data_IF_673042518159
#
_entry.id   IF_673042518159
#
_cell.length_a   1.000
_cell.length_b   1.000
_cell.length_c   1.000
_cell.angle_alpha   90.00
_cell.angle_beta   90.00
_cell.angle_gamma   90.00
#
_symmetry.space_group_name_H-M   'P 1'
#
loop_
_entity.id
_entity.type
_entity.pdbx_description
1 polymer ?
#
# COMPACT_ATOMS: atom_id res chain seq x y z
N UNK A 1 25.91 5.62 17.50
CA UNK A 1 25.00 5.18 16.21
C UNK A 1 24.96 3.48 16.28
N UNK A 2 23.61 3.51 15.41
CA UNK A 2 23.58 2.25 15.43
C UNK A 2 24.16 1.47 14.16
N UNK A 3 24.75 1.03 13.54
CA UNK A 3 25.36 0.22 12.67
C UNK A 3 24.35 0.04 11.42
N UNK A 4 24.08 0.75 10.39
CA UNK A 4 23.31 0.04 9.47
C UNK A 4 23.83 -0.92 8.67
N UNK A 5 22.51 -2.04 8.39
CA UNK A 5 22.64 -2.68 7.91
C UNK A 5 22.05 -3.53 6.19
N UNK A 6 22.47 -4.25 5.67
CA UNK A 6 21.86 -4.63 4.05
C UNK A 6 20.39 -4.84 4.48
N UNK A 7 19.85 -4.54 3.59
CA UNK A 7 18.52 -5.72 3.30
C UNK A 7 18.64 -6.36 2.57
N UNK A 8 19.82 -6.88 1.90
CA UNK A 8 19.85 -7.85 0.48
C UNK A 8 19.96 -7.26 -0.47
N UNK A 9 20.07 -8.05 -1.61
CA UNK A 9 19.76 -7.80 -2.95
C UNK A 9 18.08 -7.21 -3.63
N UNK A 10 17.18 -8.09 -2.69
CA UNK A 10 15.83 -7.89 -3.26
C UNK A 10 15.66 -8.77 -4.47
N UNK A 11 16.65 -9.80 -4.92
CA UNK A 11 16.30 -10.42 -6.04
C UNK A 11 15.47 -11.60 -5.67
N UNK A 12 14.35 -11.64 -6.77
CA UNK A 12 13.28 -12.31 -6.39
C UNK A 12 13.61 -14.03 -6.76
N UNK A 13 13.12 -14.82 -5.73
CA UNK A 13 13.11 -15.83 -6.01
C UNK A 13 11.68 -16.17 -5.20
N UNK A 14 11.35 -17.04 -6.74
CA UNK A 14 9.57 -17.55 -6.53
C UNK A 14 9.35 -18.45 -5.54
N UNK A 15 10.09 -19.25 -5.59
CA UNK A 15 9.88 -20.87 -4.25
C UNK A 15 9.95 -19.85 -2.77
N UNK A 16 10.31 -19.15 -2.70
CA UNK A 16 10.70 -18.11 -0.90
C UNK A 16 9.50 -17.48 -0.73
N UNK A 17 8.65 -17.24 -1.40
CA UNK A 17 7.20 -16.68 -1.21
C UNK A 17 6.30 -17.48 0.03
N UNK A 18 5.55 -16.74 0.91
CA UNK A 18 4.93 -17.99 1.96
C UNK A 18 3.88 -18.39 1.23
N UNK A 19 2.97 -17.57 0.14
CA UNK A 19 2.38 -17.85 -1.20
C UNK A 19 2.33 -17.31 -2.00
N UNK A 20 2.63 -18.14 -3.51
CA UNK A 20 2.49 -17.47 -4.86
C UNK A 20 1.30 -18.11 -5.68
N UNK A 21 0.17 -16.92 -6.13
CA UNK A 21 -0.80 -17.40 -7.01
C UNK A 21 -0.11 -17.77 -8.42
N UNK A 22 -1.14 -18.20 -9.33
CA UNK A 22 -1.06 -18.35 -10.65
C UNK A 22 -0.88 -17.26 -11.58
N UNK A 23 -0.16 -16.95 -12.14
CA UNK A 23 0.15 -16.21 -13.92
C UNK A 23 0.38 -14.32 -12.72
N UNK A 24 1.36 -14.98 -11.98
CA UNK A 24 2.23 -13.18 -11.49
C UNK A 24 2.95 -12.91 -12.35
N UNK A 25 3.46 -11.88 -13.03
CA UNK A 25 4.47 -11.07 -13.71
C UNK A 25 4.88 -10.22 -12.67
N UNK A 26 6.31 -10.39 -12.37
CA UNK A 26 7.35 -9.25 -11.98
C UNK A 26 8.20 -8.64 -13.17
N UNK A 27 7.80 -7.69 -13.84
CA UNK A 27 8.92 -6.97 -14.33
C UNK A 27 10.64 -6.75 -14.54
N UNK A 28 11.20 -6.28 -15.13
CA UNK A 28 12.63 -6.71 -14.80
C UNK A 28 12.79 -4.96 -14.17
N UNK A 29 13.66 -5.59 -12.73
CA UNK A 29 13.99 -4.24 -11.74
C UNK A 29 13.34 -4.67 -10.38
N UNK A 30 11.84 -4.87 -10.27
CA UNK A 30 10.98 -5.04 -9.67
C UNK A 30 12.05 -5.75 -8.52
N UNK A 31 11.79 -5.43 -7.54
CA UNK A 31 12.91 -6.38 -5.79
C UNK A 31 11.89 -6.57 -5.09
N UNK A 32 12.09 -7.87 -4.43
CA UNK A 32 11.35 -8.33 -2.87
C UNK A 32 11.82 -8.59 -2.22
N UNK A 33 11.95 -8.05 -0.88
CA UNK A 33 12.54 -8.14 0.12
C UNK A 33 11.18 -9.15 0.98
N UNK A 34 11.87 -10.27 1.85
CA UNK A 34 11.41 -11.42 2.71
C UNK A 34 9.70 -11.99 2.20
N UNK A 35 10.08 -12.59 0.88
CA UNK A 35 8.90 -12.96 0.47
C UNK A 35 8.37 -13.70 1.21
N UNK A 36 8.93 -14.85 2.12
CA UNK A 36 8.56 -15.56 2.94
C UNK A 36 7.12 -15.04 3.92
N UNK A 37 7.14 -13.66 4.14
CA UNK A 37 6.11 -12.76 4.64
C UNK A 37 5.42 -12.05 3.63
N UNK A 38 5.27 -12.66 2.23
CA UNK A 38 4.20 -11.83 1.04
C UNK A 38 4.13 -13.22 0.76
N UNK A 39 2.30 -12.99 0.78
CA UNK A 39 1.37 -13.51 -0.15
C UNK A 39 0.94 -12.77 -1.37
N UNK A 40 0.85 -13.65 -2.37
CA UNK A 40 0.32 -13.09 -3.63
C UNK A 40 -0.41 -14.22 -4.32
N UNK A 41 -1.80 -13.36 -4.61
CA UNK A 41 -2.81 -13.76 -5.56
C UNK A 41 -2.61 -14.22 -6.54
N UNK A 42 -3.40 -14.27 -7.67
CA UNK A 42 -3.52 -15.43 -8.82
C UNK A 42 -3.64 -13.92 -9.84
N UNK A 43 -2.74 -13.59 -10.78
CA UNK A 43 -3.11 -13.27 -12.21
C UNK A 43 -2.63 -11.58 -11.24
N UNK A 44 -1.63 -11.34 -10.88
CA UNK A 44 -0.90 -10.13 -10.32
C UNK A 44 0.32 -9.75 -10.97
N UNK A 45 -0.11 -8.76 -11.74
CA UNK A 45 1.04 -7.81 -12.42
C UNK A 45 1.81 -6.56 -11.28
N UNK A 46 3.47 -6.92 -11.45
CA UNK A 46 4.07 -6.03 -10.61
C UNK A 46 4.89 -5.62 -11.61
N UNK A 47 4.95 -4.34 -11.48
CA UNK A 47 5.57 -3.22 -12.49
C UNK A 47 6.77 -3.14 -12.37
N UNK A 48 8.02 -2.80 -14.13
CA UNK A 48 9.19 -2.67 -13.41
C UNK A 48 9.65 -1.57 -12.34
N UNK A 49 10.01 -1.97 -11.49
CA UNK A 49 11.38 -1.27 -10.59
C UNK A 49 10.48 -0.76 -9.66
N UNK A 50 9.10 -2.24 -9.18
CA UNK A 50 8.45 -1.83 -8.17
C UNK A 50 9.40 -2.62 -6.67
N UNK A 51 9.15 -2.30 -5.75
CA UNK A 51 9.82 -2.70 -4.54
C UNK A 51 8.09 -3.48 -3.49
N UNK A 52 8.32 -4.43 -3.68
CA UNK A 52 7.53 -5.16 -2.24
C UNK A 52 8.49 -5.10 -1.11
N UNK A 53 8.80 -4.24 -0.49
CA UNK A 53 9.21 -4.38 0.94
C UNK A 53 8.76 -5.63 1.91
N UNK A 54 8.60 -6.61 2.30
CA UNK A 54 8.67 -7.25 3.04
C UNK A 54 8.85 -6.80 4.42
N UNK A 55 8.80 -7.48 5.84
CA UNK A 55 9.27 -7.46 6.52
C UNK A 55 9.64 -8.44 7.58
N UNK A 56 10.45 -9.02 8.51
CA UNK A 56 10.79 -10.10 9.30
C UNK A 56 9.61 -10.47 10.10
N UNK A 57 8.85 -9.59 10.22
CA UNK A 57 7.93 -9.92 11.15
C UNK A 57 6.06 -10.09 11.13
N UNK A 58 5.87 -8.96 9.97
CA UNK A 58 4.62 -8.53 9.41
C UNK A 58 4.57 -9.07 8.11
N UNK A 59 2.96 -9.26 7.75
CA UNK A 59 2.66 -9.55 6.62
C UNK A 59 2.53 -8.03 5.40
N UNK A 60 3.05 -8.90 3.98
CA UNK A 60 2.08 -8.40 2.65
C UNK A 60 1.23 -9.33 2.29
N UNK A 61 0.06 -9.05 1.79
CA UNK A 61 -1.13 -9.81 1.06
C UNK A 61 -1.70 -9.07 0.10
N UNK A 62 -1.32 -9.52 -1.04
CA UNK A 62 -2.22 -9.23 -2.18
C UNK A 62 -2.88 -9.96 -2.72
N UNK A 63 -4.05 -9.51 -2.85
CA UNK A 63 -5.50 -10.59 -3.43
C UNK A 63 -5.55 -10.60 -4.66
N UNK A 64 -5.78 -11.68 -5.53
CA UNK A 64 -5.88 -11.42 -7.23
C UNK A 64 -6.53 -10.60 -7.75
N UNK A 65 -5.96 -10.57 -8.87
CA UNK A 65 -6.06 -9.94 -10.54
C UNK A 65 -5.83 -7.81 -9.73
N UNK A 66 -4.50 -7.88 -9.32
CA UNK A 66 -4.22 -6.62 -8.82
C UNK A 66 -3.09 -6.16 -9.87
N UNK A 67 -3.08 -5.02 -10.04
CA UNK A 67 -2.29 -4.52 -10.74
C UNK A 67 -1.46 -3.38 -10.12
N UNK A 68 0.23 -3.08 -9.99
CA UNK A 68 1.12 -2.97 -8.87
C UNK A 68 1.81 -2.19 -10.18
N UNK A 69 1.70 -1.25 -10.24
CA UNK A 69 2.72 -0.25 -11.53
C UNK A 69 3.81 -0.18 -11.19
N UNK A 70 4.43 0.77 -12.33
CA UNK A 70 6.05 0.65 -12.27
C UNK A 70 6.42 2.00 -11.21
N UNK A 71 8.05 1.05 -10.07
CA UNK A 71 7.98 2.56 -9.24
C UNK A 71 7.25 2.84 -7.87
N UNK A 72 6.31 1.51 -8.05
CA UNK A 72 5.56 1.44 -6.40
C UNK A 72 6.40 0.98 -5.12
N UNK A 73 6.09 1.83 -4.41
CA UNK A 73 6.58 1.28 -2.81
C UNK A 73 5.80 0.38 -2.05
N UNK A 74 5.75 -0.40 -1.83
CA UNK A 74 5.01 -0.86 -0.69
C UNK A 74 6.31 -1.21 0.67
N UNK A 75 5.90 -0.76 1.61
CA UNK A 75 6.78 -1.25 3.09
C UNK A 75 5.39 -1.56 3.91
N UNK A 76 6.12 -2.79 4.22
CA UNK A 76 4.99 -3.71 5.21
C UNK A 76 5.30 -3.48 6.35
N UNK A 77 6.10 -2.60 7.01
CA UNK A 77 6.80 -3.18 8.56
C UNK A 77 5.57 -3.10 9.60
N UNK A 78 4.28 -2.82 8.98
CA UNK A 78 3.22 -2.68 10.56
C UNK A 78 2.02 -3.69 9.41
N UNK A 79 2.15 -4.35 8.26
CA UNK A 79 1.83 -4.61 7.52
C UNK A 79 0.84 -4.36 6.39
N UNK A 80 0.56 -5.22 5.36
CA UNK A 80 -0.24 -4.18 4.11
C UNK A 80 -1.64 -5.66 4.10
N UNK A 81 -2.67 -5.13 3.66
CA UNK A 81 -3.24 -5.99 2.90
C UNK A 81 -3.82 -4.67 2.20
N UNK A 82 -3.60 -5.98 0.77
CA UNK A 82 -4.69 -5.40 -0.44
C UNK A 82 -5.66 -6.21 -1.01
N UNK A 83 -6.86 -5.92 -1.14
CA UNK A 83 -8.01 -6.79 -1.67
C UNK A 83 -7.44 -7.07 -2.88
N UNK A 84 -8.89 -7.44 -3.49
CA UNK A 84 -8.69 -8.08 -5.35
C UNK A 84 -9.38 -6.73 -6.17
N UNK A 85 -8.86 -7.21 -7.53
CA UNK A 85 -9.08 -6.27 -8.27
C UNK A 85 -8.52 -4.84 -7.70
N UNK A 86 -7.42 -4.65 -7.29
CA UNK A 86 -6.89 -3.17 -6.76
C UNK A 86 -5.89 -2.73 -8.17
N UNK A 87 -6.17 -1.38 -8.50
CA UNK A 87 -5.23 -0.87 -8.92
C UNK A 87 -4.36 0.06 -7.98
N UNK A 88 -3.07 0.08 -7.48
CA UNK A 88 -1.85 0.78 -7.56
C UNK A 88 -0.86 1.51 -8.46
N UNK A 89 -1.21 2.59 -9.45
CA UNK A 89 -0.65 3.17 -9.88
C UNK A 89 0.67 4.18 -9.75
N UNK A 90 1.36 4.12 -10.77
CA UNK A 90 3.14 4.07 -10.94
C UNK A 90 3.38 5.30 -9.89
N UNK A 91 4.67 4.77 -9.25
CA UNK A 91 5.11 5.47 -8.30
C UNK A 91 4.58 5.68 -7.29
N UNK A 92 3.49 5.15 -6.69
CA UNK A 92 2.66 5.17 -5.35
C UNK A 92 3.22 4.80 -4.38
N UNK A 93 3.11 5.29 -2.97
CA UNK A 93 3.84 4.64 -1.53
C UNK A 93 2.98 4.37 -0.79
N UNK A 94 2.95 3.07 -0.31
CA UNK A 94 2.38 2.86 0.86
C UNK A 94 3.31 2.16 1.71
N UNK A 95 3.12 2.98 2.88
CA UNK A 95 3.70 3.38 4.23
C UNK A 95 3.36 2.49 5.68
N UNK A 96 3.98 1.93 6.43
CA UNK A 96 2.99 1.29 7.59
C UNK A 96 4.08 1.36 8.62
N UNK A 97 4.77 2.47 8.78
CA UNK A 97 5.79 2.89 10.21
C UNK A 97 5.66 4.31 9.82
N UNK A 98 6.39 5.05 10.79
CA UNK A 98 6.79 6.14 10.69
C UNK A 98 7.42 6.35 12.15
N UNK A 99 8.64 7.39 12.78
CA UNK A 99 9.16 7.80 13.87
C UNK A 99 8.35 8.34 14.79
N UNK A 100 8.45 8.13 16.04
CA UNK A 100 7.49 9.13 16.55
C UNK A 100 8.41 10.37 16.96
N UNK A 101 7.55 11.46 17.49
CA UNK A 101 8.46 12.70 18.19
C UNK A 101 9.22 12.11 19.40
N UNK A 102 10.58 12.44 19.57
CA UNK A 102 11.22 11.87 20.82
C UNK A 102 11.34 13.31 21.73
N UNK A 103 11.05 14.54 20.99
CA UNK A 103 10.87 16.02 22.17
C UNK A 103 12.21 16.86 20.97
N UNK A 104 11.99 18.11 21.44
CA UNK A 104 12.29 18.75 20.85
C UNK A 104 13.94 18.63 20.68
N UNK A 105 14.67 18.13 21.35
CA UNK A 105 15.84 18.18 21.69
C UNK A 105 16.45 17.48 21.20
N UNK A 106 16.13 16.30 20.64
CA UNK A 106 16.47 14.95 20.34
C UNK A 106 15.90 14.99 18.75
N UNK A 107 16.89 14.06 18.21
CA UNK A 107 17.01 14.08 16.43
C UNK A 107 15.83 13.01 16.28
N UNK A 108 14.65 13.23 15.27
CA UNK A 108 13.55 12.26 15.08
C UNK A 108 14.33 10.94 14.78
N UNK A 109 14.61 10.21 14.04
CA UNK A 109 15.24 8.96 14.09
C UNK A 109 15.72 8.20 15.20
N UNK A 110 15.70 9.26 16.75
CA UNK A 110 15.97 8.52 17.59
C UNK A 110 14.61 8.20 18.15
N UNK A 111 13.53 8.77 18.11
CA UNK A 111 12.01 8.01 18.09
C UNK A 111 11.62 7.05 18.16
N UNK A 112 10.97 6.33 18.72
CA UNK A 112 10.47 4.65 18.61
C UNK A 112 9.93 4.49 17.48
N UNK A 113 9.97 3.78 16.15
CA UNK A 113 9.04 3.09 14.88
C UNK A 113 7.92 2.83 15.60
N UNK A 114 7.01 3.60 15.15
CA UNK A 114 5.43 3.48 15.47
C UNK A 114 4.99 2.68 14.02
N UNK A 115 4.51 1.13 14.35
CA UNK A 115 4.23 0.52 12.88
C UNK A 115 2.47 0.49 13.65
N UNK A 116 2.23 0.75 11.96
CA UNK A 116 0.81 0.73 11.84
C UNK A 116 -0.38 0.14 10.71
N UNK A 117 -1.15 -0.97 10.70
CA UNK A 117 -1.67 -1.70 9.33
C UNK A 117 -1.79 -0.67 7.82
N UNK A 118 -1.90 -1.01 7.10
CA UNK A 118 -2.63 -0.19 5.86
C UNK A 118 -3.84 -1.24 5.10
N UNK A 119 -4.88 -0.81 5.23
CA UNK A 119 -5.80 -1.64 4.50
C UNK A 119 -6.55 -1.11 3.12
N UNK A 120 -6.34 -1.87 1.81
CA UNK A 120 -7.10 -1.25 0.90
C UNK A 120 -7.95 -2.17 0.56
N UNK A 121 -9.17 -1.67 0.52
CA UNK A 121 -10.57 -2.92 -0.10
C UNK A 121 -10.25 -3.20 -1.56
N UNK A 122 -11.42 -4.41 -1.80
CA UNK A 122 -11.76 -5.01 -2.76
C UNK A 122 -11.85 -3.71 -4.11
N UNK A 123 -11.42 -3.40 -5.18
CA UNK A 123 -11.50 -2.83 -6.38
C UNK A 123 -11.48 -1.20 -6.41
N UNK A 124 -10.66 -0.96 -4.86
CA UNK A 124 -10.20 0.56 -4.67
C UNK A 124 -9.09 0.58 -5.63
N UNK A 125 -8.66 1.74 -6.33
CA UNK A 125 -7.85 2.76 -7.01
C UNK A 125 -6.79 3.74 -6.55
N UNK A 126 -5.81 3.18 -6.20
CA UNK A 126 -4.34 4.25 -5.99
C UNK A 126 -3.99 5.16 -7.12
N UNK A 127 -4.28 6.04 -7.31
CA UNK A 127 -3.55 7.10 -7.84
C UNK A 127 -1.93 7.12 -8.20
N UNK A 128 -1.53 7.46 -9.29
CA UNK A 128 -0.21 7.50 -9.82
C UNK A 128 0.41 8.27 -8.42
N UNK A 129 1.61 8.44 -7.70
CA UNK A 129 2.26 9.36 -7.05
C UNK A 129 1.47 9.51 -5.69
N UNK A 130 0.28 8.80 -5.47
CA UNK A 130 -0.33 8.87 -4.50
C UNK A 130 0.71 8.21 -3.27
N UNK A 131 0.62 8.79 -1.80
CA UNK A 131 1.02 8.18 -0.75
C UNK A 131 -0.22 7.94 0.18
N UNK A 132 -0.06 6.51 0.62
CA UNK A 132 -0.75 6.19 2.18
C UNK A 132 -0.33 6.12 3.17
N UNK A 133 -0.57 6.70 4.40
CA UNK A 133 0.49 6.94 5.55
C UNK A 133 -0.33 5.50 6.77
N UNK A 134 0.71 5.40 7.45
CA UNK A 134 0.30 4.17 8.04
C UNK A 134 -0.41 4.36 9.40
N UNK A 135 -1.77 2.87 9.20
CA UNK A 135 -2.71 3.00 9.87
C UNK A 135 -4.06 3.43 8.98
N UNK A 136 -3.73 3.39 7.82
CA UNK A 136 -5.38 4.29 6.89
C UNK A 136 -5.89 3.16 6.16
N UNK A 137 -7.15 3.17 6.57
CA UNK A 137 -8.10 2.27 5.50
C UNK A 137 -8.60 2.91 4.47
N UNK A 138 -8.51 1.76 3.30
CA UNK A 138 -9.34 2.44 1.83
C UNK A 138 -10.29 1.66 1.80
N UNK A 139 -10.82 1.92 1.75
CA UNK A 139 -12.63 1.29 1.17
C UNK A 139 -12.62 0.68 0.13
N UNK A 140 -13.08 -0.06 0.20
CA UNK A 140 -14.28 -1.39 -1.17
C UNK A 140 -14.30 0.28 -2.04
N UNK A 141 -13.56 0.08 -3.99
CA UNK A 141 -14.01 0.60 -4.72
C UNK A 141 -13.90 1.66 -4.28
N UNK A 142 -12.93 2.46 -3.35
CA UNK A 142 -12.56 4.36 -3.08
C UNK A 142 -11.66 4.36 -4.51
N UNK A 143 -11.36 5.65 -4.90
CA UNK A 143 -10.36 5.83 -5.47
C UNK A 143 -10.21 7.23 -4.93
N UNK A 144 -7.97 6.94 -5.01
CA UNK A 144 -7.27 8.27 -4.29
C UNK A 144 -7.06 8.87 -5.75
N UNK A 145 -7.05 10.46 -5.70
CA UNK A 145 -6.49 10.92 -6.98
C UNK A 145 -4.83 10.50 -7.27
N UNK A 146 -4.46 10.49 -7.88
CA UNK A 146 -2.99 11.26 -8.32
C UNK A 146 -2.24 11.87 -7.32
N UNK A 147 -1.06 11.72 -7.34
CA UNK A 147 -0.54 12.63 -6.19
C UNK A 147 -1.08 13.16 -4.60
N UNK A 148 -2.00 12.57 -4.35
CA UNK A 148 -2.90 12.80 -3.37
C UNK A 148 -1.80 12.14 -1.87
N UNK A 149 -2.18 12.65 -0.41
CA UNK A 149 -1.50 12.38 0.58
C UNK A 149 -2.66 11.30 1.31
N UNK A 150 -3.06 10.61 1.58
CA UNK A 150 -3.88 10.08 2.22
C UNK A 150 -3.33 9.48 3.74
N UNK A 151 -4.15 10.83 4.72
CA UNK A 151 -3.84 10.33 6.60
C UNK A 151 -4.70 10.15 7.14
N UNK A 152 -5.83 9.95 6.67
CA UNK A 152 -7.05 9.32 7.30
C UNK A 152 -7.90 8.11 6.57
N UNK A 153 -8.84 7.30 7.13
CA UNK A 153 -9.82 6.62 6.18
C UNK A 153 -10.16 7.05 4.98
N UNK A 154 -10.41 6.50 4.19
CA UNK A 154 -11.32 6.42 3.30
C UNK A 154 -12.50 5.84 3.04
N UNK A 155 -13.54 6.68 3.60
CA UNK A 155 -14.90 5.49 2.92
C UNK A 155 -15.18 4.41 2.02
N UNK A 156 -15.78 3.43 1.64
CA UNK A 156 -16.14 2.84 0.56
C UNK A 156 -16.93 3.50 -0.52
N UNK A 157 -16.71 3.19 -1.22
CA UNK A 157 -16.55 4.38 -2.68
C UNK A 157 -16.37 5.81 -3.32
N UNK A 158 -15.95 6.52 -1.84
CA UNK A 158 -15.32 7.52 -1.86
C UNK A 158 -13.92 7.49 -3.01
N UNK A 159 -14.43 8.91 -3.80
CA UNK A 159 -13.35 9.44 -4.10
C UNK A 159 -12.61 10.55 -3.40
N UNK A 160 -11.23 10.93 -3.23
CA UNK A 160 -10.52 11.82 -2.81
C UNK A 160 -9.37 12.29 -3.31
N UNK A 161 -9.25 13.23 -3.10
CA UNK A 161 -7.99 13.88 -3.25
C UNK A 161 -6.71 14.95 -2.85
N UNK A 162 -5.79 15.41 -2.97
CA UNK A 162 -5.00 16.63 -2.80
C UNK A 162 -3.94 16.10 -1.46
N UNK A 163 -2.89 17.38 -1.14
CA UNK A 163 -2.22 16.65 0.25
C UNK A 163 -2.47 18.13 1.21
N UNK A 164 -3.16 17.88 2.60
CA UNK A 164 -4.29 16.11 2.55
C UNK A 164 -4.78 15.85 1.94
N UNK A 165 -5.26 14.31 1.19
CA UNK A 165 -6.24 14.39 0.83
C UNK A 165 -7.88 14.40 1.41
N UNK A 166 -8.86 14.90 1.00
CA UNK A 166 -9.94 15.31 0.92
C UNK A 166 -11.13 14.55 0.32
N UNK A 167 -12.07 14.46 1.20
CA UNK A 167 -13.26 14.09 0.22
C UNK A 167 -14.12 15.17 -1.06
N UNK A 168 -14.02 14.36 -2.09
CA UNK A 168 -14.73 15.05 -3.32
C UNK A 168 -15.91 14.39 -4.22
N UNK A 169 -16.43 13.19 -3.73
CA UNK A 169 -17.49 12.60 -3.70
C UNK A 169 -17.97 11.39 -3.95
N UNK A 170 -18.59 10.97 -3.94
CA UNK A 170 -18.98 9.49 -3.77
C UNK A 170 -19.32 9.10 -4.93
N UNK A 171 -19.06 7.74 -6.02
CA UNK A 171 -19.14 6.70 -6.97
C UNK A 171 -20.22 5.96 -6.77
N UNK A 172 -21.05 5.91 -5.75
CA UNK A 172 -22.22 5.44 -5.59
C UNK A 172 -23.30 6.34 -5.74
N UNK A 173 -24.20 6.20 -6.64
CA UNK A 173 -25.33 7.21 -7.37
C UNK A 173 -26.23 7.59 -5.74
N UNK A 174 -26.40 8.80 -5.92
CA UNK A 174 -27.59 8.88 -4.83
C UNK A 174 -28.54 8.03 -4.60
N UNK A 175 -28.52 7.26 -3.42
CA UNK A 175 -29.83 6.39 -3.36
C UNK A 175 -31.12 7.47 -3.32
N UNK A 176 -32.04 7.28 -4.37
CA UNK A 176 -33.41 8.41 -4.30
C UNK A 176 -33.79 8.63 -2.94
N UNK A 177 -33.65 10.09 -2.85
CA UNK A 177 -34.48 9.65 -1.50
C UNK A 177 -36.07 9.32 -1.73
N UNK A 178 -36.51 8.58 -0.63
CA UNK A 178 -37.95 7.89 0.12
C UNK A 178 -38.76 9.33 -0.14
N UNK A 179 -39.45 9.50 -1.55
CA UNK A 179 -40.51 10.60 -1.11
C UNK A 179 -41.25 11.06 -0.30
N UNK A 180 -41.04 10.42 0.57
CA UNK A 180 -42.08 10.17 1.79
C UNK A 180 -41.49 10.83 3.07
N UNK A 181 -40.27 11.09 3.05
CA UNK A 181 -39.47 12.16 3.88
C UNK A 181 -39.27 13.40 4.16
#
# INVERSE_FOLDING_TARGET
>A
MKEHQSHGSGEIDLSAFNRLGRNVIFEPGALVFHPENITIGSNVYVGHNAILKGYYKNLMVIGDECWIGQQVFLHSAGTIRIGRCVGIGPGAVILTSQHTEPGPDRPLMEGALQLAPVEIGDGADIGARAVVLPGVRVGKGAQVGAGAVVTKDVDDYAVVAGNPARFLRSRRAPTARDPRE
#
